data_IF_174178533002
#
_entry.id   IF_174178533002
#
_cell.length_a   1.000
_cell.length_b   1.000
_cell.length_c   1.000
_cell.angle_alpha   90.00
_cell.angle_beta   90.00
_cell.angle_gamma   90.00
#
_symmetry.space_group_name_H-M   'P 1'
#
loop_
_entity.id
_entity.type
_entity.pdbx_description
1 polymer ?
#
# COMPACT_ATOMS: atom_id res chain seq x y z
N UNK A 1 15.22 -3.67 71.50
CA UNK A 1 15.11 -2.53 71.81
C UNK A 1 14.59 -1.79 70.59
N UNK A 2 13.31 -1.67 70.35
CA UNK A 2 12.42 -0.39 70.39
C UNK A 2 12.38 0.22 69.16
N UNK A 3 11.41 0.58 68.18
CA UNK A 3 9.90 1.29 68.61
C UNK A 3 9.67 1.32 67.06
N UNK A 4 8.71 0.70 66.67
CA UNK A 4 7.13 0.77 67.40
C UNK A 4 6.51 2.48 66.15
N UNK A 5 5.32 2.38 65.27
CA UNK A 5 4.39 3.23 64.89
C UNK A 5 4.67 3.85 63.71
N UNK A 6 3.93 4.58 62.76
CA UNK A 6 2.13 4.17 62.57
C UNK A 6 2.13 5.26 61.98
N UNK A 7 0.54 4.98 61.18
CA UNK A 7 0.06 6.47 60.91
C UNK A 7 0.63 6.48 59.01
N UNK A 8 -0.09 6.36 57.97
CA UNK A 8 -1.70 6.60 57.90
C UNK A 8 -2.99 7.86 57.60
N UNK A 9 -2.52 8.36 56.84
CA UNK A 9 -3.69 9.38 55.73
C UNK A 9 -3.90 8.90 54.66
N UNK A 10 -5.54 9.08 54.69
CA UNK A 10 -6.08 9.35 53.42
C UNK A 10 -5.87 10.41 52.41
N UNK A 11 -6.95 10.42 50.82
CA UNK A 11 -6.32 11.06 50.09
C UNK A 11 -7.29 12.25 50.24
N UNK A 12 -6.53 13.78 49.48
CA UNK A 12 -7.48 14.85 48.86
C UNK A 12 -7.60 14.96 47.91
N UNK A 13 -9.05 15.14 47.35
CA UNK A 13 -9.19 15.42 46.09
C UNK A 13 -8.98 16.96 45.78
N UNK A 14 -8.48 17.01 44.57
CA UNK A 14 -9.15 18.06 43.60
C UNK A 14 -8.11 19.55 43.23
N UNK A 15 -7.25 19.52 42.12
CA UNK A 15 -6.94 21.26 42.01
C UNK A 15 -7.11 20.69 40.39
N UNK A 16 -7.67 21.93 40.19
CA UNK A 16 -7.97 22.53 38.56
C UNK A 16 -6.70 22.94 38.26
N UNK A 17 -6.40 22.99 37.44
CA UNK A 17 -5.27 23.76 36.87
C UNK A 17 -5.38 24.26 35.43
N UNK A 18 -6.22 25.11 34.75
CA UNK A 18 -6.31 25.67 33.46
C UNK A 18 -4.64 26.80 33.65
N UNK A 19 -3.92 26.17 32.75
CA UNK A 19 -3.20 27.36 31.60
C UNK A 19 -2.76 27.06 30.47
N UNK A 20 -2.89 27.06 29.34
CA UNK A 20 -2.50 28.39 28.95
C UNK A 20 -1.20 28.42 28.69
N UNK A 21 -1.04 27.94 27.24
CA UNK A 21 0.07 27.67 26.32
C UNK A 21 0.16 28.03 25.17
N UNK A 22 1.10 29.18 25.42
CA UNK A 22 1.69 29.97 24.39
C UNK A 22 2.04 29.12 22.79
N UNK A 23 2.15 29.81 21.69
CA UNK A 23 2.08 29.46 20.54
C UNK A 23 2.55 29.64 19.59
N UNK A 24 4.09 29.14 19.60
CA UNK A 24 5.78 29.78 19.67
C UNK A 24 6.35 28.29 19.89
N UNK A 25 6.51 27.48 19.16
CA UNK A 25 7.28 26.15 18.92
C UNK A 25 7.36 25.44 18.37
N UNK A 26 8.31 25.01 17.13
CA UNK A 26 8.69 24.31 16.49
C UNK A 26 7.68 22.83 16.70
N UNK A 27 7.47 21.92 15.66
CA UNK A 27 6.84 20.52 15.17
C UNK A 27 5.46 20.06 15.76
N UNK A 28 5.05 20.41 14.49
CA UNK A 28 3.32 20.36 14.61
C UNK A 28 3.51 18.25 14.53
N UNK A 29 3.40 18.20 15.53
CA UNK A 29 3.00 16.44 15.33
C UNK A 29 2.34 15.08 14.23
N UNK A 30 2.94 14.42 13.90
CA UNK A 30 2.26 13.68 12.54
C UNK A 30 0.87 13.58 13.07
N UNK A 31 -0.15 13.67 12.70
CA UNK A 31 -1.74 13.21 13.44
C UNK A 31 -1.87 11.57 13.48
N UNK A 32 -2.12 11.49 14.77
CA UNK A 32 -2.60 10.05 14.75
C UNK A 32 -4.35 9.38 14.13
N UNK A 33 -4.17 8.88 13.33
CA UNK A 33 -5.60 8.28 13.05
C UNK A 33 -6.24 6.87 13.08
N UNK A 34 -7.52 6.60 13.25
CA UNK A 34 -7.60 5.33 12.60
C UNK A 34 -7.46 4.75 11.39
N UNK A 35 -7.38 3.54 11.15
CA UNK A 35 -7.77 3.09 9.83
C UNK A 35 -8.75 3.69 8.68
N UNK A 36 -10.28 3.32 9.47
CA UNK A 36 -11.71 4.28 8.89
C UNK A 36 -11.31 5.50 8.71
N UNK A 37 -10.70 6.39 9.59
CA UNK A 37 -10.27 7.86 9.68
C UNK A 37 -9.34 7.90 7.89
N UNK A 38 -8.40 7.40 8.27
CA UNK A 38 -7.72 7.73 7.08
C UNK A 38 -8.44 6.93 5.63
N UNK A 39 -9.36 6.12 5.60
CA UNK A 39 -10.03 5.34 4.42
C UNK A 39 -10.70 6.61 4.02
N UNK A 40 -11.46 7.00 4.81
CA UNK A 40 -12.25 8.20 4.62
C UNK A 40 -11.94 9.45 3.86
N UNK A 41 -10.56 9.85 4.72
CA UNK A 41 -9.74 11.18 4.27
C UNK A 41 -9.69 10.78 2.23
N UNK A 42 -9.12 9.37 1.84
CA UNK A 42 -8.89 9.15 0.62
C UNK A 42 -10.03 9.51 -0.39
N UNK A 43 -10.91 8.92 -0.13
CA UNK A 43 -12.35 9.15 -0.73
C UNK A 43 -12.61 10.37 -1.09
N UNK A 44 -12.77 11.53 0.27
CA UNK A 44 -12.51 12.86 -0.10
C UNK A 44 -11.84 13.47 -0.79
N UNK A 45 -10.60 13.22 -0.51
CA UNK A 45 -9.81 13.71 -1.57
C UNK A 45 -9.87 13.29 -2.57
N UNK A 46 -9.86 12.38 -3.47
CA UNK A 46 -10.49 11.93 -5.07
C UNK A 46 -12.20 13.04 -5.50
N UNK A 47 -13.00 13.24 -4.53
CA UNK A 47 -13.53 13.71 -5.15
C UNK A 47 -13.32 15.39 -5.14
N UNK A 48 -12.50 15.98 -4.46
CA UNK A 48 -12.17 17.30 -4.94
C UNK A 48 -11.15 17.66 -6.16
N UNK A 49 -10.46 16.74 -6.70
CA UNK A 49 -9.75 16.78 -7.65
C UNK A 49 -10.59 16.80 -8.95
N UNK A 50 -11.68 16.41 -8.98
CA UNK A 50 -12.78 16.34 -10.27
C UNK A 50 -13.68 17.07 -10.45
N UNK A 51 -13.56 18.61 -10.24
CA UNK A 51 -14.47 19.29 -10.40
C UNK A 51 -14.05 20.59 -11.03
N UNK A 52 -13.57 21.00 -12.05
CA UNK A 52 -13.27 22.27 -12.56
C UNK A 52 -14.14 22.89 -14.09
N UNK A 53 -15.08 22.50 -14.82
CA UNK A 53 -15.61 22.85 -15.85
C UNK A 53 -16.69 23.66 -15.27
N UNK A 54 -16.94 24.49 -15.29
CA UNK A 54 -17.68 25.79 -15.17
C UNK A 54 -18.48 25.83 -16.87
N UNK A 55 -19.53 25.49 -16.64
CA UNK A 55 -20.51 25.72 -18.16
C UNK A 55 -20.74 26.88 -17.93
N UNK A 56 -20.21 28.25 -19.12
CA UNK A 56 -20.99 29.27 -19.53
C UNK A 56 -21.27 28.50 -20.69
N UNK A 57 -22.76 29.12 -20.99
CA UNK A 57 -23.40 29.07 -22.04
C UNK A 57 -23.24 30.47 -22.92
N UNK A 58 -23.25 30.38 -24.18
CA UNK A 58 -22.82 31.53 -25.32
C UNK A 58 -22.88 30.96 -25.84
N UNK A 59 -23.59 31.63 -26.94
CA UNK A 59 -24.52 30.80 -28.75
C UNK A 59 -22.91 32.04 -29.47
N UNK A 60 -22.67 31.62 -30.48
CA UNK A 60 -21.83 31.82 -31.59
C UNK A 60 -21.64 31.83 -32.81
N UNK A 61 -22.47 31.01 -33.70
CA UNK A 61 -21.95 31.08 -35.62
C UNK A 61 -21.04 32.25 -35.87
N UNK A 62 -19.45 31.50 -36.58
CA UNK A 62 -19.40 31.92 -37.82
C UNK A 62 -18.22 31.12 -38.86
N UNK A 63 -18.21 31.22 -39.69
CA UNK A 63 -17.27 30.07 -40.81
C UNK A 63 -15.95 30.88 -40.84
N UNK A 64 -14.89 29.35 -40.80
CA UNK A 64 -14.31 29.10 -42.11
C UNK A 64 -12.94 30.02 -42.26
N UNK A 65 -11.75 28.64 -41.97
CA UNK A 65 -10.81 28.62 -42.62
C UNK A 65 -9.44 27.56 -42.46
N UNK A 66 -9.24 26.91 -43.11
CA UNK A 66 -8.26 25.64 -42.92
C UNK A 66 -6.79 26.07 -42.96
N UNK A 67 -5.71 25.80 -41.85
CA UNK A 67 -4.40 25.86 -41.86
C UNK A 67 -4.27 26.66 -40.85
N UNK A 68 -3.63 25.25 -40.26
CA UNK A 68 -2.51 25.54 -39.00
C UNK A 68 -1.99 24.17 -38.44
N UNK A 69 -1.07 23.26 -38.40
CA UNK A 69 -0.23 22.01 -38.05
C UNK A 69 0.03 22.86 -37.17
N UNK A 70 -0.71 23.00 -35.75
CA UNK A 70 -0.40 22.99 -34.15
C UNK A 70 -0.39 21.61 -33.40
N UNK A 71 0.86 21.49 -33.31
CA UNK A 71 1.57 20.71 -32.69
C UNK A 71 0.69 19.91 -31.42
N UNK A 72 0.39 18.69 -31.18
CA UNK A 72 -0.14 18.38 -30.55
C UNK A 72 0.86 18.25 -28.73
N UNK A 73 0.03 19.17 -27.96
CA UNK A 73 1.12 19.42 -27.24
C UNK A 73 0.17 18.67 -26.11
N UNK A 74 0.74 17.28 -25.70
CA UNK A 74 -0.41 16.25 -24.39
C UNK A 74 -0.64 17.32 -23.06
N UNK A 75 -1.89 17.94 -23.03
CA UNK A 75 -2.04 18.47 -21.54
C UNK A 75 -1.32 18.12 -20.21
N UNK A 76 -0.57 19.33 -20.29
CA UNK A 76 0.27 19.11 -18.72
C UNK A 76 -0.71 19.49 -17.85
N UNK A 77 -1.76 18.34 -17.34
CA UNK A 77 -2.31 18.35 -16.28
C UNK A 77 -1.69 18.81 -15.01
N UNK A 78 -1.49 20.00 -14.29
CA UNK A 78 -0.24 20.60 -13.30
C UNK A 78 -0.89 19.62 -12.13
N UNK A 79 -0.33 18.66 -11.63
CA UNK A 79 0.23 17.93 -10.24
C UNK A 79 -0.48 18.56 -8.93
N UNK A 80 -1.67 18.09 -8.67
CA UNK A 80 -1.99 18.14 -7.18
C UNK A 80 -1.33 17.38 -6.20
N UNK A 81 -0.03 17.48 -6.14
CA UNK A 81 0.96 16.26 -5.83
C UNK A 81 1.45 16.82 -4.17
N UNK A 82 0.11 16.99 -3.76
CA UNK A 82 0.38 16.94 -1.61
C UNK A 82 0.19 15.37 -1.45
N UNK A 83 1.19 14.96 -1.39
CA UNK A 83 1.25 13.69 -0.22
C UNK A 83 1.07 14.15 1.51
N UNK A 84 -0.17 13.39 1.66
CA UNK A 84 -0.71 13.60 2.97
C UNK A 84 0.04 12.57 4.02
N UNK A 85 0.65 13.18 5.22
CA UNK A 85 1.11 11.95 6.43
C UNK A 85 0.26 11.69 7.37
N UNK A 86 0.20 10.65 7.98
CA UNK A 86 -0.53 10.18 9.21
C UNK A 86 0.00 9.14 9.77
N UNK A 87 -0.17 8.68 11.29
CA UNK A 87 -0.08 7.53 11.86
C UNK A 87 -1.19 6.54 11.98
N UNK A 88 -0.37 5.67 12.06
CA UNK A 88 -1.78 4.66 12.73
C UNK A 88 -1.91 4.64 14.12
N UNK A 89 -3.31 4.86 14.41
CA UNK A 89 -3.31 4.49 16.10
C UNK A 89 -3.38 3.62 17.42
N UNK A 90 -2.87 2.42 16.14
CA UNK A 90 -2.51 0.85 16.95
C UNK A 90 -1.28 0.96 17.00
N UNK A 91 -0.68 1.69 16.14
CA UNK A 91 1.01 1.30 16.10
C UNK A 91 1.70 2.78 15.37
N UNK A 92 2.26 2.81 16.66
CA UNK A 92 3.19 4.76 16.27
C UNK A 92 4.09 4.42 15.41
N UNK A 93 4.47 3.14 15.05
CA UNK A 93 5.85 2.91 14.16
C UNK A 93 5.43 2.74 12.62
N UNK A 94 3.92 3.08 12.39
CA UNK A 94 3.55 2.96 10.73
C UNK A 94 2.99 4.09 10.52
N UNK A 95 3.65 4.73 9.40
CA UNK A 95 3.09 5.87 8.87
C UNK A 95 2.17 5.54 7.39
N UNK A 96 1.25 6.23 7.40
CA UNK A 96 0.24 6.40 6.69
C UNK A 96 0.32 7.29 5.59
N UNK A 97 0.39 6.61 4.09
CA UNK A 97 1.27 8.24 3.29
C UNK A 97 -0.43 7.73 2.58
N UNK A 98 -1.13 9.14 1.68
CA UNK A 98 -2.08 9.48 1.34
C UNK A 98 -1.38 10.02 -0.29
N UNK A 99 -2.03 9.29 -0.87
CA UNK A 99 -1.86 10.54 -2.87
C UNK A 99 -2.64 10.57 -3.08
N UNK A 100 -3.38 11.82 -3.52
CA UNK A 100 -4.46 12.05 -4.42
C UNK A 100 -5.04 11.22 -5.59
N UNK A 101 -4.35 10.80 -6.11
CA UNK A 101 -3.88 9.53 -7.56
C UNK A 101 -3.17 8.51 -7.43
N UNK A 102 -3.66 7.24 -8.08
CA UNK A 102 -2.56 6.13 -8.19
C UNK A 102 -1.66 6.88 -9.10
N UNK A 103 -1.32 7.58 -10.13
CA UNK A 103 -0.90 8.25 -10.62
C UNK A 103 0.40 9.43 -9.63
N UNK A 104 -0.30 10.42 -9.12
CA UNK A 104 0.73 10.89 -7.78
C UNK A 104 1.56 9.83 -7.07
N UNK A 105 0.76 8.60 -6.88
CA UNK A 105 1.79 7.89 -5.95
C UNK A 105 2.95 6.96 -6.85
N UNK A 106 2.69 6.43 -7.74
CA UNK A 106 3.01 5.99 -8.48
C UNK A 106 4.44 6.99 -8.94
N UNK A 107 4.45 8.17 -9.34
CA UNK A 107 5.39 9.11 -9.56
C UNK A 107 6.08 9.34 -8.27
N UNK A 108 6.05 8.96 -7.13
CA UNK A 108 6.93 9.49 -5.89
C UNK A 108 7.06 7.93 -5.64
N UNK A 109 6.81 7.06 -5.92
CA UNK A 109 7.25 5.69 -5.14
C UNK A 109 7.34 4.40 -5.83
N UNK A 110 7.07 5.06 -7.45
CA UNK A 110 7.44 3.34 -8.48
C UNK A 110 8.16 3.30 -8.54
N UNK A 111 9.81 3.90 -8.84
CA UNK A 111 11.21 3.76 -8.86
C UNK A 111 11.43 2.38 -7.48
N UNK A 112 11.34 3.50 -6.64
CA UNK A 112 11.32 3.00 -5.42
C UNK A 112 10.36 1.06 -4.75
N UNK A 113 9.36 1.14 -5.21
CA UNK A 113 8.39 -0.48 -5.48
C UNK A 113 9.36 -1.20 -6.76
N UNK A 114 9.95 -0.40 -7.81
CA UNK A 114 10.41 -1.72 -8.63
C UNK A 114 12.08 -2.47 -8.46
N UNK A 115 12.90 -0.68 -7.55
CA UNK A 115 13.93 -1.45 -6.99
C UNK A 115 13.49 -2.51 -6.13
N UNK A 116 12.34 -2.40 -4.88
CA UNK A 116 12.38 -3.58 -4.12
C UNK A 116 12.11 -5.15 -4.46
N UNK A 117 10.87 -4.65 -5.68
CA UNK A 117 9.94 -5.39 -5.80
C UNK A 117 9.78 -6.07 -6.74
N UNK A 118 10.55 -5.60 -7.78
CA UNK A 118 10.50 -6.12 -9.21
C UNK A 118 11.60 -7.46 -9.77
N UNK A 119 10.79 -8.04 -10.58
CA UNK A 119 11.51 -9.72 -10.83
C UNK A 119 12.75 -9.16 -11.72
N UNK A 120 12.86 -8.49 -12.47
CA UNK A 120 14.17 -8.28 -13.50
C UNK A 120 14.69 -6.56 -12.68
N UNK A 121 14.30 -6.11 -11.97
CA UNK A 121 14.94 -4.55 -11.71
C UNK A 121 15.41 -4.41 -10.36
N UNK A 122 14.39 -5.73 -9.46
CA UNK A 122 14.84 -5.65 -8.07
C UNK A 122 16.58 -5.07 -7.94
N UNK A 123 17.16 -4.28 -7.12
CA UNK A 123 18.24 -4.07 -6.61
C UNK A 123 18.80 -2.75 -7.84
N UNK A 124 18.05 -2.40 -8.47
CA UNK A 124 18.57 -1.67 -9.81
C UNK A 124 17.59 -0.26 -9.76
N UNK A 125 18.36 0.69 -9.95
CA UNK A 125 17.42 2.13 -10.17
C UNK A 125 17.18 2.25 -11.65
N UNK A 126 16.04 2.05 -11.95
CA UNK A 126 15.16 2.59 -13.51
C UNK A 126 15.38 3.78 -13.68
N UNK A 127 15.53 4.57 -14.91
CA UNK A 127 15.36 5.91 -15.25
C UNK A 127 13.87 6.23 -14.79
N UNK A 128 12.81 5.32 -15.64
CA UNK A 128 11.42 5.74 -15.74
C UNK A 128 10.83 4.29 -15.51
N UNK A 129 9.51 4.53 -14.64
CA UNK A 129 8.58 3.23 -14.56
C UNK A 129 7.63 3.14 -15.68
N UNK A 130 8.00 1.84 -16.09
CA UNK A 130 7.36 1.35 -17.41
C UNK A 130 6.36 1.48 -17.61
N UNK A 131 5.03 1.12 -18.41
CA UNK A 131 3.85 1.43 -18.38
C UNK A 131 3.26 0.10 -18.74
N UNK A 132 2.13 -0.14 -18.04
CA UNK A 132 1.03 -1.01 -18.83
C UNK A 132 1.89 -2.46 -17.20
N UNK A 133 1.93 -4.04 -18.25
CA UNK A 133 2.50 -5.42 -17.36
C UNK A 133 4.24 -5.05 -17.01
N UNK A 134 4.58 -4.41 -18.11
CA UNK A 134 5.90 -4.03 -17.20
C UNK A 134 6.31 -3.46 -16.35
N UNK A 135 5.76 -2.03 -16.03
CA UNK A 135 5.66 -1.61 -14.70
C UNK A 135 4.34 -2.08 -13.49
N UNK A 136 4.44 -3.62 -13.99
CA UNK A 136 3.42 -4.75 -12.71
C UNK A 136 3.58 -3.91 -11.39
N UNK A 137 4.46 -4.01 -10.69
CA UNK A 137 4.57 -4.14 -9.02
C UNK A 137 4.49 -2.52 -8.93
N UNK A 138 4.25 -1.64 -10.09
CA UNK A 138 4.43 -0.03 -9.75
C UNK A 138 2.92 0.22 -9.94
N UNK A 139 2.14 -0.57 -10.55
CA UNK A 139 0.59 -0.12 -10.57
C UNK A 139 -0.18 -0.59 -10.01
N UNK A 140 -0.62 -0.02 -8.64
CA UNK A 140 -1.07 -0.54 -7.31
C UNK A 140 -2.24 1.08 -6.95
N UNK A 141 -3.25 0.73 -6.01
CA UNK A 141 -3.71 1.79 -5.38
C UNK A 141 -3.01 1.45 -4.09
N UNK A 142 -2.54 0.83 -3.44
CA UNK A 142 -1.69 0.52 -2.38
C UNK A 142 0.23 -0.19 -1.89
N UNK A 143 0.60 0.34 -1.65
CA UNK A 143 1.69 -0.35 -1.63
C UNK A 143 2.90 0.09 -0.40
N UNK A 144 3.48 -1.13 0.35
CA UNK A 144 4.03 -0.81 1.79
C UNK A 144 5.39 -0.91 1.53
N UNK A 145 5.96 -0.70 2.85
CA UNK A 145 7.41 -0.54 2.64
C UNK A 145 8.29 -0.47 4.32
N UNK A 146 9.68 -0.87 4.39
CA UNK A 146 10.36 -0.78 5.66
C UNK A 146 10.53 0.84 5.32
N UNK A 147 10.95 1.73 6.00
CA UNK A 147 11.64 2.88 5.86
C UNK A 147 13.22 2.55 5.52
N UNK A 148 13.75 1.77 5.96
CA UNK A 148 14.97 1.23 5.95
C UNK A 148 15.44 0.95 4.72
N UNK A 149 14.37 0.06 4.19
CA UNK A 149 14.51 -0.46 2.45
C UNK A 149 14.26 0.93 1.64
N UNK A 150 13.52 1.88 1.94
CA UNK A 150 13.44 3.28 1.10
C UNK A 150 14.39 3.83 1.08
N UNK A 151 15.57 3.79 2.29
CA UNK A 151 16.74 4.63 2.35
C UNK A 151 17.57 4.21 1.73
N UNK A 152 17.75 2.37 1.42
CA UNK A 152 18.49 1.93 0.24
C UNK A 152 18.16 2.46 -0.82
N UNK A 153 17.47 2.24 -1.30
CA UNK A 153 17.04 2.83 -2.81
C UNK A 153 17.37 4.69 -2.82
N UNK A 154 17.43 5.54 -1.88
CA UNK A 154 17.80 6.58 -1.61
C UNK A 154 18.94 6.59 -1.64
N UNK A 155 19.93 6.22 -1.17
CA UNK A 155 20.89 6.03 -0.92
C UNK A 155 21.82 5.55 -2.34
N UNK A 156 21.10 4.88 -2.90
CA UNK A 156 21.87 4.29 -4.42
C UNK A 156 21.44 5.50 -5.29
N UNK A 157 20.27 5.73 -5.32
CA UNK A 157 20.30 7.44 -6.44
C UNK A 157 21.11 8.41 -5.96
N UNK A 158 21.37 8.76 -4.43
CA UNK A 158 22.68 9.66 -4.58
C UNK A 158 24.10 9.26 -4.74
N UNK A 159 24.12 8.38 -4.47
CA UNK A 159 25.75 6.90 -4.80
C UNK A 159 25.62 7.48 -6.69
N UNK A 160 25.06 7.10 -7.32
CA UNK A 160 25.17 6.94 -8.62
C UNK A 160 24.60 8.72 -9.44
N UNK A 161 24.62 9.62 -8.72
CA UNK A 161 24.39 10.71 -9.48
C UNK A 161 22.93 10.74 -10.19
N UNK A 162 21.90 9.83 -10.59
CA UNK A 162 21.13 10.28 -10.85
C UNK A 162 19.68 10.67 -10.14
N UNK A 163 19.67 10.79 -9.03
CA UNK A 163 19.26 12.32 -8.72
C UNK A 163 17.65 11.52 -8.05
N UNK A 164 16.60 11.95 -7.53
CA UNK A 164 15.52 12.12 -6.93
C UNK A 164 14.67 13.18 -8.16
N UNK A 165 13.67 12.30 -8.80
CA UNK A 165 11.75 13.18 -9.41
C UNK A 165 11.54 14.14 -8.63
N UNK A 166 10.94 14.94 -8.96
CA UNK A 166 9.92 15.64 -7.78
C UNK A 166 8.98 15.48 -7.13
N UNK A 167 9.00 14.00 -7.21
CA UNK A 167 7.46 13.57 -6.52
C UNK A 167 7.99 13.12 -5.13
N UNK A 168 9.17 12.13 -5.53
CA UNK A 168 10.37 11.17 -5.02
C UNK A 168 10.82 12.43 -3.87
N UNK A 169 11.18 13.49 -4.08
CA UNK A 169 11.97 14.89 -3.30
C UNK A 169 11.10 15.13 -2.19
N UNK A 170 9.07 15.39 -2.47
CA UNK A 170 8.47 16.40 -1.80
C UNK A 170 7.88 14.95 -0.84
N UNK A 171 7.72 13.63 -1.00
CA UNK A 171 8.05 12.63 -0.49
C UNK A 171 9.14 12.19 0.75
N UNK A 172 10.19 12.48 0.34
CA UNK A 172 11.35 12.66 1.26
C UNK A 172 11.45 13.54 2.23
N UNK A 173 10.99 14.83 1.52
CA UNK A 173 10.87 16.28 2.58
C UNK A 173 10.20 15.49 3.73
N UNK A 174 8.56 15.15 3.35
CA UNK A 174 7.51 14.91 4.44
C UNK A 174 7.79 14.04 5.53
N UNK A 175 8.57 12.89 5.10
CA UNK A 175 9.12 11.89 5.82
C UNK A 175 10.43 12.58 7.15
N UNK A 176 11.43 13.35 6.12
CA UNK A 176 12.51 14.38 6.82
C UNK A 176 11.60 14.75 8.42
N UNK A 177 10.64 15.27 7.90
CA UNK A 177 9.98 16.17 8.57
C UNK A 177 9.09 15.64 9.49
N UNK A 178 8.62 14.20 9.70
CA UNK A 178 8.19 13.42 10.25
C UNK A 178 9.00 12.54 10.81
N UNK A 179 10.37 12.92 11.13
CA UNK A 179 11.49 11.81 11.86
C UNK A 179 11.29 10.63 11.21
N UNK A 180 10.75 10.42 10.43
CA UNK A 180 10.47 8.98 9.56
C UNK A 180 11.99 8.76 8.80
N UNK A 181 12.44 8.92 8.24
CA UNK A 181 13.92 9.46 7.75
C UNK A 181 14.70 10.81 8.32
N UNK A 182 16.14 10.54 8.41
CA UNK A 182 17.53 11.32 8.73
C UNK A 182 18.20 11.27 7.67
N UNK A 183 19.12 12.50 7.63
CA UNK A 183 20.11 12.14 6.93
C UNK A 183 21.51 12.33 8.37
N UNK A 184 21.91 11.35 8.09
CA UNK A 184 23.42 10.89 8.96
C UNK A 184 24.49 11.97 8.68
N UNK A 185 25.11 12.90 9.68
CA UNK A 185 26.36 13.99 9.82
C UNK A 185 26.76 13.78 8.56
N UNK A 186 27.64 12.30 9.43
CA UNK A 186 28.94 12.29 8.81
C UNK A 186 29.14 11.88 7.18
N UNK A 187 28.34 10.71 7.07
CA UNK A 187 27.92 10.17 5.71
C UNK A 187 27.37 10.73 4.75
N UNK A 188 26.38 11.78 4.94
CA UNK A 188 25.22 12.63 4.36
C UNK A 188 24.07 11.23 4.00
N UNK A 189 24.33 9.88 4.56
CA UNK A 189 23.45 8.84 3.53
C UNK A 189 22.26 9.46 4.43
N UNK A 190 21.29 8.37 3.77
CA UNK A 190 19.63 8.57 4.86
C UNK A 190 19.65 7.15 4.95
N UNK A 191 18.99 7.81 6.01
CA UNK A 191 19.06 6.38 7.60
C UNK A 191 17.67 6.42 8.65
N UNK A 192 17.35 5.22 9.02
CA UNK A 192 15.49 4.99 9.21
C UNK A 192 15.93 6.36 10.43
N UNK A 193 14.72 6.76 10.85
CA UNK A 193 14.39 7.97 12.02
C UNK A 193 14.40 6.82 12.78
N UNK A 194 13.40 7.61 14.15
CA UNK A 194 12.54 7.35 15.25
C UNK A 194 10.99 7.44 15.18
N UNK A 195 10.70 7.91 14.02
CA UNK A 195 9.50 8.94 14.26
C UNK A 195 9.43 9.30 15.77
N UNK A 196 9.52 10.34 15.95
CA UNK A 196 9.59 10.64 17.56
C UNK A 196 9.66 9.84 18.55
N UNK A 197 9.83 8.05 18.30
CA UNK A 197 9.67 7.40 19.09
C UNK A 197 11.03 7.42 20.33
N UNK A 198 11.20 6.72 21.09
CA UNK A 198 11.89 6.21 22.07
C UNK A 198 12.66 5.32 20.95
N UNK A 199 14.00 5.38 21.39
CA UNK A 199 14.84 3.91 20.50
C UNK A 199 14.51 2.86 21.34
N UNK A 200 14.40 2.81 22.40
CA UNK A 200 13.51 1.53 23.02
C UNK A 200 12.59 1.27 22.64
N UNK A 201 11.70 1.41 21.94
CA UNK A 201 10.45 0.97 21.27
C UNK A 201 10.50 0.35 19.87
N UNK A 202 12.21 0.14 19.52
CA UNK A 202 12.74 -0.67 17.91
C UNK A 202 13.37 -2.05 18.80
N UNK A 203 12.79 -2.84 18.95
CA UNK A 203 13.52 -4.05 18.94
C UNK A 203 14.64 -4.17 18.25
N UNK A 204 15.98 -5.25 18.86
CA UNK A 204 16.94 -5.15 18.27
C UNK A 204 16.89 -6.89 17.20
N UNK A 205 15.70 -6.86 16.55
CA UNK A 205 15.72 -7.82 15.64
C UNK A 205 15.01 -7.15 13.97
N UNK A 206 15.31 -8.09 13.10
CA UNK A 206 14.75 -7.55 11.73
C UNK A 206 13.49 -7.29 11.46
N UNK A 207 12.83 -7.91 12.41
CA UNK A 207 11.25 -6.74 12.60
C UNK A 207 11.06 -5.82 13.94
N UNK A 208 10.37 -4.69 13.72
CA UNK A 208 10.52 -3.38 13.94
C UNK A 208 11.09 -2.01 14.29
N UNK A 209 10.93 -2.13 12.95
CA UNK A 209 11.40 -0.65 12.00
C UNK A 209 10.30 0.51 11.64
N UNK A 210 10.55 1.46 11.72
CA UNK A 210 9.54 2.21 11.15
C UNK A 210 9.06 1.79 9.63
N UNK A 211 7.61 1.95 9.70
CA UNK A 211 6.96 0.87 8.07
C UNK A 211 5.84 1.82 7.82
N UNK A 212 5.81 2.28 6.06
CA UNK A 212 5.00 2.75 5.40
C UNK A 212 4.10 1.77 5.06
N UNK A 213 2.59 2.51 5.02
CA UNK A 213 1.92 1.77 4.06
C UNK A 213 1.29 3.08 3.53
N UNK A 214 1.16 2.91 2.05
CA UNK A 214 0.66 4.09 1.16
C UNK A 214 -0.23 3.34 0.45
N UNK A 215 -1.53 4.28 0.02
CA UNK A 215 -2.68 4.00 -0.08
C UNK A 215 -3.21 5.52 -1.32
N UNK A 216 -3.30 5.31 -2.65
CA UNK A 216 -4.13 5.93 -3.57
C UNK A 216 -5.81 6.81 -3.42
N UNK A 217 -5.83 7.82 -3.35
CA UNK A 217 -7.47 8.10 -3.17
C UNK A 217 -8.11 7.54 -4.43
N UNK A 218 -9.59 6.76 -4.31
CA UNK A 218 -10.78 6.38 -5.50
C UNK A 218 -11.74 7.38 -4.66
N UNK A 219 -12.24 7.29 -5.98
CA UNK A 219 -14.00 7.73 -5.73
C UNK A 219 -14.70 6.36 -5.41
N UNK A 220 -13.66 5.73 -5.67
CA UNK A 220 -14.61 3.95 -5.29
C UNK A 220 -14.33 3.96 -3.32
N UNK A 221 -15.14 4.30 -2.59
CA UNK A 221 -14.95 3.85 -0.78
C UNK A 221 -14.95 2.17 -0.86
N UNK A 222 -15.20 1.50 -1.50
CA UNK A 222 -15.11 0.26 -1.00
C UNK A 222 -13.90 -0.63 -1.72
N UNK A 223 -13.11 0.24 -2.83
CA UNK A 223 -11.71 -0.37 -3.45
C UNK A 223 -10.92 0.42 -2.36
N UNK A 224 -11.44 1.54 -1.62
CA UNK A 224 -10.38 2.50 -1.19
C UNK A 224 -10.30 1.74 0.12
N UNK A 225 -11.31 1.24 0.93
CA UNK A 225 -11.05 0.73 2.41
C UNK A 225 -10.32 -0.97 1.96
N UNK A 226 -10.53 -1.72 0.87
CA UNK A 226 -10.01 -2.88 0.79
C UNK A 226 -8.29 -2.58 0.65
N UNK A 227 -7.86 -1.73 -0.22
CA UNK A 227 -6.65 -1.86 -0.38
C UNK A 227 -6.06 -1.28 1.10
N UNK A 228 -6.78 -0.36 2.36
CA UNK A 228 -6.35 0.21 3.30
C UNK A 228 -6.43 -0.97 4.34
N UNK A 229 -7.24 -1.67 3.97
CA UNK A 229 -6.63 -3.29 4.49
C UNK A 229 -5.66 -4.26 4.29
N UNK A 230 -5.44 -4.18 2.81
CA UNK A 230 -4.50 -5.04 2.49
C UNK A 230 -3.09 -4.63 3.06
N UNK A 231 -3.26 -3.14 2.95
CA UNK A 231 -1.65 -2.07 3.35
C UNK A 231 -1.79 -2.81 4.54
N UNK A 232 -2.81 -2.74 5.67
CA UNK A 232 -2.55 -2.78 6.71
C UNK A 232 -1.88 -4.36 7.52
N UNK A 233 -2.35 -5.29 6.56
CA UNK A 233 -2.09 -6.62 6.76
C UNK A 233 -0.36 -7.15 6.67
N UNK A 234 0.34 -6.04 5.72
CA UNK A 234 1.86 -5.76 5.94
C UNK A 234 2.07 -5.32 6.62
N UNK A 235 1.63 -3.99 7.51
CA UNK A 235 2.16 -3.82 8.96
C UNK A 235 1.87 -4.73 9.77
N UNK A 236 0.67 -5.56 10.06
CA UNK A 236 0.58 -6.46 11.00
C UNK A 236 1.74 -7.30 10.60
N UNK A 237 2.29 -7.90 9.33
CA UNK A 237 3.40 -8.93 8.83
C UNK A 237 5.14 -7.77 9.26
N UNK A 238 4.92 -7.25 9.47
CA UNK A 238 6.54 -5.88 9.62
C UNK A 238 6.34 -5.55 11.34
N UNK A 239 5.02 -5.82 11.97
CA UNK A 239 5.05 -5.25 13.32
C UNK A 239 4.57 -6.03 14.43
N UNK A 240 4.39 -7.24 14.22
CA UNK A 240 4.02 -8.59 14.82
C UNK A 240 5.36 -9.72 14.25
N UNK A 241 6.61 -10.00 15.00
CA UNK A 241 7.23 -10.68 14.71
C UNK A 241 6.42 -12.45 15.27
N UNK A 242 5.74 -12.42 15.91
CA UNK A 242 5.12 -13.90 16.20
C UNK A 242 4.33 -13.84 14.77
N UNK A 243 3.64 -13.26 14.16
CA UNK A 243 2.60 -13.34 13.34
C UNK A 243 3.28 -13.48 11.83
N UNK A 244 4.26 -12.59 11.86
CA UNK A 244 5.38 -13.20 10.55
C UNK A 244 6.18 -14.72 10.93
N UNK A 245 6.75 -15.21 11.79
CA UNK A 245 7.22 -16.49 11.95
C UNK A 245 5.76 -17.31 12.08
N UNK A 246 4.57 -17.39 12.13
CA UNK A 246 3.50 -18.14 12.17
C UNK A 246 3.03 -18.12 10.35
N UNK A 247 3.19 -17.52 9.79
CA UNK A 247 3.22 -17.26 7.82
C UNK A 247 4.10 -17.89 7.59
N UNK A 248 5.33 -17.97 7.48
CA UNK A 248 6.38 -18.26 7.27
C UNK A 248 6.28 -19.83 7.78
N UNK A 249 6.19 -20.19 8.80
CA UNK A 249 5.69 -21.45 9.25
C UNK A 249 4.90 -22.37 8.16
N UNK A 250 3.87 -21.55 7.98
CA UNK A 250 2.50 -21.94 7.18
C UNK A 250 3.22 -22.53 6.23
N UNK A 251 3.72 -21.30 5.30
CA UNK A 251 4.35 -20.90 3.69
C UNK A 251 5.51 -22.41 4.02
N UNK A 252 5.90 -22.70 4.58
CA UNK A 252 6.68 -23.88 4.72
C UNK A 252 6.40 -25.58 4.58
N UNK A 253 5.92 -25.40 5.58
CA UNK A 253 5.66 -26.81 6.12
C UNK A 253 3.48 -27.26 5.67
N UNK A 254 2.99 -26.09 5.45
CA UNK A 254 1.55 -26.54 5.25
C UNK A 254 1.28 -26.30 3.47
N UNK A 255 2.01 -25.36 2.80
CA UNK A 255 1.67 -25.08 1.60
C UNK A 255 2.13 -26.12 0.44
N UNK A 256 1.76 -26.38 -0.47
CA UNK A 256 2.12 -27.60 -1.16
C UNK A 256 2.89 -26.94 -2.18
N UNK A 257 3.70 -28.43 -2.57
CA UNK A 257 4.80 -27.85 -3.79
C UNK A 257 4.00 -27.04 -5.09
N UNK A 258 2.35 -27.66 -5.19
CA UNK A 258 1.77 -27.64 -6.58
C UNK A 258 1.25 -26.08 -5.76
N UNK A 259 0.78 -25.81 -5.20
CA UNK A 259 0.37 -24.41 -4.11
C UNK A 259 1.03 -23.71 -4.20
N UNK A 260 2.35 -23.40 -3.91
CA UNK A 260 3.80 -22.84 -4.07
C UNK A 260 3.88 -22.17 -5.08
N UNK A 261 3.68 -22.97 -6.19
CA UNK A 261 3.82 -22.90 -8.10
C UNK A 261 3.22 -21.50 -8.12
N UNK A 262 1.37 -21.95 -8.04
CA UNK A 262 0.48 -21.22 -8.38
C UNK A 262 0.56 -19.90 -7.90
N UNK A 263 0.55 -19.82 -6.63
CA UNK A 263 1.43 -18.62 -5.91
C UNK A 263 2.18 -17.72 -6.25
N UNK A 264 3.78 -18.69 -6.59
CA UNK A 264 4.42 -17.84 -7.35
C UNK A 264 4.89 -17.49 -8.50
N UNK A 265 3.45 -17.85 -9.07
CA UNK A 265 3.37 -17.75 -10.74
C UNK A 265 2.25 -16.55 -10.74
N UNK A 266 1.15 -16.48 -10.29
CA UNK A 266 0.29 -15.40 -9.75
C UNK A 266 1.08 -14.41 -9.44
N UNK A 267 2.18 -14.20 -8.15
CA UNK A 267 2.99 -13.03 -8.08
C UNK A 267 4.03 -12.64 -9.33
N UNK A 268 4.34 -13.80 -10.12
CA UNK A 268 5.56 -13.32 -11.47
C UNK A 268 4.40 -12.26 -12.40
N UNK A 269 3.45 -12.85 -12.29
CA UNK A 269 2.33 -11.75 -13.86
C UNK A 269 2.28 -10.62 -13.45
N UNK A 270 2.37 -10.58 -11.63
CA UNK A 270 1.92 -8.91 -11.09
C UNK A 270 3.41 -8.53 -11.06
N UNK A 271 4.83 -8.99 -11.15
CA UNK A 271 6.14 -8.76 -11.91
C UNK A 271 6.76 -8.69 -10.47
N UNK A 272 6.44 -9.45 -9.10
CA UNK A 272 6.94 -9.60 -8.21
C UNK A 272 8.38 -10.61 -8.57
N UNK A 273 9.46 -10.29 -7.54
CA UNK A 273 10.75 -11.09 -7.35
C UNK A 273 10.40 -12.12 -6.24
N UNK A 274 9.83 -13.21 -7.11
CA UNK A 274 9.33 -14.64 -5.85
C UNK A 274 10.64 -15.03 -5.49
N UNK A 275 12.29 -14.90 -5.79
CA UNK A 275 13.02 -15.07 -5.36
C UNK A 275 13.30 -14.93 -3.64
N UNK A 276 12.76 -13.69 -3.84
CA UNK A 276 12.39 -12.98 -2.03
C UNK A 276 11.24 -14.09 -1.15
N UNK A 277 11.87 -14.71 -0.29
CA UNK A 277 11.11 -15.58 0.35
C UNK A 277 10.26 -14.37 1.22
N UNK A 278 10.99 -13.62 1.62
CA UNK A 278 9.97 -12.62 2.79
C UNK A 278 9.26 -11.99 1.42
N UNK A 279 9.21 -11.10 0.72
CA UNK A 279 7.87 -10.82 -0.05
C UNK A 279 7.26 -12.12 -0.40
N UNK A 280 7.49 -12.61 -1.04
CA UNK A 280 6.32 -14.11 -1.18
C UNK A 280 5.46 -14.05 -0.05
N UNK A 281 6.26 -14.67 1.12
CA UNK A 281 5.42 -15.14 2.31
C UNK A 281 4.61 -13.38 2.90
N UNK A 282 4.61 -12.07 2.93
CA UNK A 282 4.29 -10.87 3.56
C UNK A 282 3.28 -10.76 1.86
N UNK A 283 3.61 -11.45 1.02
CA UNK A 283 2.19 -11.01 -0.48
C UNK A 283 1.41 -11.72 -0.05
N UNK A 284 1.71 -13.30 0.20
CA UNK A 284 0.80 -14.18 0.84
C UNK A 284 -0.20 -14.05 1.33
N UNK A 285 0.07 -13.51 3.00
CA UNK A 285 -0.78 -13.43 4.04
C UNK A 285 -1.57 -12.31 3.72
N UNK A 286 -1.48 -11.12 3.08
CA UNK A 286 -1.84 -10.04 2.91
C UNK A 286 -3.19 -10.49 1.82
N UNK A 287 -3.09 -10.82 0.59
CA UNK A 287 -3.72 -11.68 -0.03
C UNK A 287 -4.67 -12.41 0.63
N UNK A 288 -4.43 -13.50 0.92
CA UNK A 288 -5.25 -14.49 1.70
C UNK A 288 -5.97 -13.90 3.05
N UNK A 289 -5.70 -12.88 3.61
CA UNK A 289 -6.78 -12.13 4.97
C UNK A 289 -7.40 -11.45 4.17
N UNK A 290 -7.17 -10.87 3.18
CA UNK A 290 -8.24 -9.54 2.51
C UNK A 290 -8.82 -9.98 1.12
N UNK A 291 -8.49 -10.89 0.06
CA UNK A 291 -8.70 -11.18 -1.52
C UNK A 291 -9.96 -11.68 -1.32
N UNK A 292 -11.79 -11.86 -0.74
CA UNK A 292 -12.38 -12.53 -1.11
C UNK A 292 -13.00 -13.25 -2.52
N UNK A 293 -12.96 -12.19 -3.42
CA UNK A 293 -13.36 -11.65 -4.59
C UNK A 293 -12.07 -12.37 -5.80
N UNK A 294 -10.93 -12.23 -5.58
CA UNK A 294 -9.85 -13.38 -6.62
C UNK A 294 -9.93 -14.36 -6.23
N UNK A 295 -10.23 -14.58 -5.17
CA UNK A 295 -9.75 -16.41 -4.84
C UNK A 295 -11.24 -17.30 -4.50
N UNK A 296 -12.01 -16.56 -4.68
CA UNK A 296 -13.86 -16.76 -4.49
C UNK A 296 -14.33 -17.14 -5.88
N UNK A 297 -14.55 -18.73 -5.80
CA UNK A 297 -15.70 -18.89 -6.90
C UNK A 297 -17.32 -18.05 -6.01
N UNK A 298 -17.79 -17.13 -6.61
CA UNK A 298 -18.61 -16.55 -6.59
C UNK A 298 -20.01 -16.89 -5.55
N UNK A 299 -19.78 -17.31 -4.25
CA UNK A 299 -20.37 -18.15 -3.44
C UNK A 299 -20.46 -17.67 -2.15
N UNK A 300 -21.36 -16.02 -1.65
CA UNK A 300 -21.73 -16.07 -1.00
C UNK A 300 -21.16 -15.68 0.83
N UNK A 301 -20.68 -14.62 1.48
CA UNK A 301 -20.71 -13.97 2.33
C UNK A 301 -21.36 -12.62 1.86
N UNK A 302 -22.72 -12.14 2.08
CA UNK A 302 -22.93 -10.84 1.87
C UNK A 302 -23.33 -10.21 0.68
N UNK A 303 -24.39 -9.48 -0.65
CA UNK A 303 -24.05 -9.31 -1.42
C UNK A 303 -24.37 -7.72 -1.84
N UNK A 304 -23.62 -7.50 -2.86
CA UNK A 304 -23.21 -5.88 -3.34
C UNK A 304 -22.67 -6.06 -4.25
N UNK A 305 -22.48 -5.70 -5.68
CA UNK A 305 -21.73 -5.57 -6.86
C UNK A 305 -20.50 -4.43 -6.84
N UNK A 306 -19.73 -5.18 -6.85
CA UNK A 306 -18.43 -3.49 -7.54
C UNK A 306 -17.35 -4.08 -7.95
N UNK A 307 -17.69 -4.15 -9.24
CA UNK A 307 -16.49 -4.40 -10.19
C UNK A 307 -14.78 -4.14 -10.19
N UNK A 308 -13.98 -4.58 -9.84
CA UNK A 308 -12.96 -4.49 -10.17
C UNK A 308 -11.89 -4.45 -10.88
N UNK A 309 -11.50 -3.19 -11.69
CA UNK A 309 -11.02 -3.55 -12.42
C UNK A 309 -9.71 -3.94 -13.36
N UNK A 310 -9.92 -5.25 -13.66
CA UNK A 310 -8.72 -6.11 -14.06
C UNK A 310 -9.28 -5.66 -16.18
N UNK A 311 -8.12 -4.77 -16.18
CA UNK A 311 -8.21 -4.60 -18.03
C UNK A 311 -7.79 -5.88 -18.76
N UNK A 312 -8.93 -5.93 -19.17
CA UNK A 312 -9.40 -7.10 -20.09
C UNK A 312 -9.76 -6.55 -21.51
N UNK A 313 -9.06 -5.30 -21.95
CA UNK A 313 -9.68 -4.67 -23.50
C UNK A 313 -9.23 -6.22 -24.66
N UNK A 314 -10.65 -6.64 -24.82
CA UNK A 314 -10.48 -7.60 -26.47
C UNK A 314 -11.66 -6.43 -26.89
N UNK A 315 -11.17 -5.14 -27.76
CA UNK A 315 -12.28 -4.85 -29.09
C UNK A 315 -12.63 -6.13 -30.05
N UNK A 316 -14.31 -6.22 -29.95
CA UNK A 316 -14.72 -6.90 -30.57
C UNK A 316 -15.54 -5.87 -31.74
N UNK A 317 -14.98 -5.85 -33.22
CA UNK A 317 -16.38 -6.16 -34.06
C UNK A 317 -16.06 -6.91 -35.39
N UNK A 318 -17.05 -7.30 -35.52
CA UNK A 318 -17.10 -8.43 -36.62
C UNK A 318 -16.90 -8.21 -37.96
N UNK A 319 -16.11 -9.13 -38.49
CA UNK A 319 -16.87 -9.77 -40.02
C UNK A 319 -16.27 -10.86 -40.78
N UNK A 320 -16.78 -11.85 -41.45
CA UNK A 320 -16.17 -12.87 -42.11
C UNK A 320 -16.27 -14.05 -41.66
N UNK A 321 -17.14 -14.89 -41.76
CA UNK A 321 -16.96 -16.25 -41.18
C UNK A 321 -16.09 -17.40 -42.31
N UNK A 322 -15.90 -18.72 -42.37
CA UNK A 322 -15.49 -19.71 -43.09
C UNK A 322 -15.57 -21.28 -41.60
N UNK A 323 -16.59 -22.19 -42.72
CA UNK A 323 -16.06 -23.50 -41.69
C UNK A 323 -14.86 -24.11 -42.25
N UNK A 324 -14.20 -24.92 -41.28
CA UNK A 324 -13.25 -26.00 -40.94
C UNK A 324 -12.52 -26.89 -40.05
N UNK A 325 -12.26 -27.73 -39.62
CA UNK A 325 -11.64 -29.13 -39.28
C UNK A 325 -10.80 -28.70 -38.44
N UNK A 326 -10.95 -29.62 -37.17
CA UNK A 326 -10.36 -30.67 -36.61
C UNK A 326 -8.89 -30.50 -36.44
N UNK A 327 -8.19 -29.94 -35.09
CA UNK A 327 -6.96 -30.06 -34.69
C UNK A 327 -7.21 -30.34 -33.19
N UNK A 328 -6.50 -31.49 -32.85
CA UNK A 328 -6.59 -31.94 -31.72
C UNK A 328 -5.19 -30.88 -30.76
N UNK A 329 -5.98 -30.40 -30.05
CA UNK A 329 -4.83 -29.11 -29.42
C UNK A 329 -5.13 -29.03 -27.61
N UNK A 330 -4.58 -30.10 -26.98
CA UNK A 330 -4.53 -29.69 -25.26
C UNK A 330 -3.62 -28.67 -24.85
N UNK A 331 -4.46 -27.65 -24.54
CA UNK A 331 -4.49 -26.74 -23.90
C UNK A 331 -5.55 -25.89 -23.53
N UNK A 332 -5.53 -25.96 -22.24
CA UNK A 332 -6.53 -25.31 -21.50
C UNK A 332 -7.60 -25.97 -20.27
N UNK A 333 -6.42 -26.36 -19.29
CA UNK A 333 -6.87 -26.89 -18.21
C UNK A 333 -6.05 -26.37 -17.02
N UNK A 334 -5.31 -25.63 -17.37
CA UNK A 334 -4.62 -24.87 -16.15
C UNK A 334 -5.12 -23.76 -15.60
N UNK A 335 -5.34 -22.56 -15.73
CA UNK A 335 -6.21 -22.11 -15.22
C UNK A 335 -6.84 -22.03 -14.20
N UNK A 336 -8.22 -22.89 -14.30
CA UNK A 336 -9.58 -23.51 -13.18
C UNK A 336 -8.67 -24.00 -12.31
N UNK A 337 -8.01 -25.00 -12.31
CA UNK A 337 -7.07 -25.94 -11.28
C UNK A 337 -6.37 -24.49 -10.33
N UNK A 338 -5.57 -23.91 -10.88
CA UNK A 338 -4.68 -22.69 -10.14
C UNK A 338 -6.02 -21.78 -9.15
N UNK A 339 -6.78 -21.74 -9.98
CA UNK A 339 -7.84 -20.75 -8.78
C UNK A 339 -8.50 -21.62 -8.28
N UNK A 340 -8.73 -22.39 -8.07
CA UNK A 340 -9.21 -23.48 -6.93
C UNK A 340 -8.31 -24.14 -6.28
N UNK A 341 -6.89 -24.27 -6.53
CA UNK A 341 -5.90 -24.25 -5.63
C UNK A 341 -5.65 -23.27 -4.46
N UNK A 342 -5.36 -21.77 -5.08
CA UNK A 342 -5.83 -20.54 -4.28
C UNK A 342 -7.03 -20.22 -3.64
N UNK A 343 -8.15 -20.71 -3.91
CA UNK A 343 -9.71 -20.60 -3.06
C UNK A 343 -9.17 -21.58 -1.46
N UNK A 344 -8.62 -22.96 -2.21
CA UNK A 344 -8.36 -23.78 -1.24
C UNK A 344 -7.47 -22.93 -0.34
N UNK A 345 -5.81 -22.84 -0.74
CA UNK A 345 -5.24 -22.05 -0.06
C UNK A 345 -5.62 -20.92 1.19
N UNK A 346 -6.65 -20.10 0.31
CA UNK A 346 -6.82 -19.51 1.12
C UNK A 346 -7.94 -19.67 2.51
N UNK A 347 -8.67 -20.27 2.58
CA UNK A 347 -9.54 -21.28 3.64
C UNK A 347 -8.77 -22.13 4.15
N UNK A 348 -7.43 -22.73 4.08
CA UNK A 348 -6.51 -22.99 5.15
C UNK A 348 -5.65 -22.24 5.74
N UNK A 349 -5.52 -21.05 5.27
CA UNK A 349 -4.46 -19.81 6.10
C UNK A 349 -5.43 -19.04 6.46
N UNK A 350 -6.73 -18.73 6.51
CA UNK A 350 -7.38 -17.87 7.46
C UNK A 350 -7.71 -18.96 8.37
N UNK A 351 -8.08 -19.76 8.70
CA UNK A 351 -8.49 -21.02 9.43
C UNK A 351 -7.31 -20.73 10.44
N UNK A 352 -6.08 -20.92 9.97
CA UNK A 352 -4.71 -21.00 10.94
C UNK A 352 -4.93 -19.39 11.54
N UNK A 353 -4.95 -18.66 10.41
CA UNK A 353 -4.59 -16.78 10.85
C UNK A 353 -5.51 -16.41 12.06
N UNK A 354 -6.81 -16.90 12.16
CA UNK A 354 -7.69 -16.79 13.06
C UNK A 354 -7.02 -17.14 14.51
N UNK A 355 -6.17 -18.19 14.77
CA UNK A 355 -5.52 -18.45 15.96
C UNK A 355 -4.65 -17.32 16.10
N UNK A 356 -3.62 -17.13 14.92
CA UNK A 356 -2.19 -16.08 15.13
C UNK A 356 -2.42 -14.76 15.55
N UNK A 357 -4.00 -14.64 14.97
CA UNK A 357 -4.08 -12.58 14.65
C UNK A 357 -5.57 -13.09 15.03
N UNK A 358 -5.67 -12.90 16.58
CA UNK A 358 -6.96 -12.83 16.98
C UNK A 358 -8.03 -11.78 17.06
N UNK A 359 -6.96 -10.87 17.47
CA UNK A 359 -7.71 -9.20 16.98
C UNK A 359 -6.93 -8.43 15.49
N UNK A 360 -7.62 -8.97 14.77
CA UNK A 360 -7.11 -8.26 13.35
C UNK A 360 -7.08 -6.42 12.95
N UNK A 361 -6.37 -6.00 12.26
CA UNK A 361 -7.37 -4.68 11.61
C UNK A 361 -8.35 -5.07 11.05
N UNK A 362 -8.89 -3.49 10.92
CA UNK A 362 -10.16 -3.11 9.97
C UNK A 362 -10.24 -2.22 9.87
N UNK A 363 -11.03 -1.77 8.77
CA UNK A 363 -11.00 -0.50 8.45
C UNK A 363 -12.61 -0.34 8.34
N UNK A 364 -13.14 0.13 9.67
CA UNK A 364 -14.47 0.51 10.04
C UNK A 364 -15.44 -0.72 10.59
N UNK A 365 -16.43 -0.62 10.52
CA UNK A 365 -17.63 -2.20 11.24
C UNK A 365 -17.53 -3.19 10.17
N UNK A 366 -17.36 -3.19 8.20
CA UNK A 366 -17.91 -3.64 7.39
C UNK A 366 -16.68 -4.30 6.77
N UNK A 367 -15.37 -3.89 6.43
CA UNK A 367 -14.27 -4.17 5.81
C UNK A 367 -13.37 -4.74 7.12
N UNK A 368 -13.43 -5.97 6.48
CA UNK A 368 -12.75 -6.75 8.06
C UNK A 368 -12.01 -8.36 7.49
N UNK A 369 -10.79 -8.74 7.61
CA UNK A 369 -9.98 -9.84 7.12
C UNK A 369 -11.19 -11.29 7.23
N UNK A 370 -10.71 -12.32 6.05
CA UNK A 370 -11.10 -13.34 5.47
C UNK A 370 -12.26 -14.21 6.51
N UNK A 371 -11.70 -14.41 7.55
CA UNK A 371 -12.48 -14.66 9.15
C UNK A 371 -13.42 -14.60 9.53
N UNK A 372 -13.24 -12.93 9.45
CA UNK A 372 -14.42 -12.15 10.45
C UNK A 372 -15.95 -11.75 9.52
#
# INVERSE_FOLDING_TARGET
RGFDLGKGFRPSRMGKSKGGGDPSGVGAGVPSVSLEQFADALVRGASRGGGGGARSSGKGFDRGRPGDRGSDEPDTGASTSSVSLYRWDADARVFLLHFASAAAQRDAMGRASMFLEDLDSRGTLVDFVPSGQRGGVANYSGHNMRVLDLCRFLNLAKRTGEGLNDAERRLVACLLTADAIRADKESGEYVSGFGGLSASRFGSGKGGGLVIAAVAGSSDAGETRDAVLHEAMHMVFYGDEKFARSCRTFWEDQVDAFEKRAWMDFLKDLRYDVKDDELVVNELQAYMCTERRMFGNGGSFGGGDSSVAGSRSSGGDRSGGRKKNGGNGSGEKSGACDDSALAALQRRFASAAREWLPTPPSVGEKCKVVWQ
#
